data_IF_602505849989
#
_entry.id   IF_602505849989
#
_cell.length_a   1.000
_cell.length_b   1.000
_cell.length_c   1.000
_cell.angle_alpha   90.00
_cell.angle_beta   90.00
_cell.angle_gamma   90.00
#
_symmetry.space_group_name_H-M   'P 1'
#
loop_
_entity.id
_entity.type
_entity.pdbx_description
1 polymer ?
#
# COMPACT_ATOMS: atom_id res chain seq x y z
N UNK A 1 -48.01 -52.06 -24.96
CA UNK A 1 -47.24 -50.82 -24.86
C UNK A 1 -46.18 -50.62 -23.49
N UNK A 2 -45.09 -49.93 -23.64
CA UNK A 2 -44.18 -49.66 -22.55
C UNK A 2 -43.67 -48.72 -22.71
N UNK A 3 -44.18 -48.09 -21.78
CA UNK A 3 -43.56 -46.58 -21.61
C UNK A 3 -42.27 -46.62 -20.83
N UNK A 4 -41.17 -46.18 -21.45
CA UNK A 4 -40.27 -45.45 -21.14
C UNK A 4 -39.85 -44.08 -20.52
N UNK A 5 -39.99 -44.13 -19.21
CA UNK A 5 -39.62 -42.57 -18.56
C UNK A 5 -38.37 -42.13 -18.67
N UNK A 6 -38.11 -41.33 -19.08
CA UNK A 6 -36.75 -41.06 -19.18
C UNK A 6 -36.43 -39.60 -18.30
N UNK A 7 -35.71 -40.12 -17.62
CA UNK A 7 -35.01 -39.34 -16.11
C UNK A 7 -33.87 -38.36 -16.72
N UNK A 8 -34.23 -36.84 -16.98
CA UNK A 8 -33.12 -35.88 -17.33
C UNK A 8 -32.62 -35.53 -16.03
N UNK A 9 -31.09 -35.95 -15.90
CA UNK A 9 -30.43 -35.35 -15.27
C UNK A 9 -29.41 -34.29 -15.02
N UNK A 10 -30.28 -32.79 -14.68
CA UNK A 10 -29.80 -31.61 -14.13
C UNK A 10 -28.21 -31.99 -13.14
N UNK A 11 -27.49 -31.32 -13.85
CA UNK A 11 -26.18 -31.31 -13.69
C UNK A 11 -26.17 -29.75 -13.02
N UNK A 12 -25.63 -29.61 -11.89
CA UNK A 12 -25.81 -28.22 -11.16
C UNK A 12 -23.77 -27.97 -11.47
N UNK A 13 -24.17 -27.06 -12.28
CA UNK A 13 -22.43 -26.44 -12.00
C UNK A 13 -22.76 -25.84 -10.96
N UNK A 14 -21.50 -26.49 -9.91
CA UNK A 14 -21.20 -24.98 -8.93
C UNK A 14 -20.14 -24.25 -9.28
N UNK A 15 -20.57 -22.59 -9.78
CA UNK A 15 -19.59 -22.11 -10.10
C UNK A 15 -19.08 -21.87 -8.81
N UNK A 16 -17.74 -22.43 -8.28
CA UNK A 16 -16.91 -21.52 -6.94
C UNK A 16 -16.45 -20.18 -7.65
N UNK A 17 -16.67 -19.39 -6.38
CA UNK A 17 -15.95 -17.84 -6.77
C UNK A 17 -14.93 -17.87 -6.32
N UNK A 18 -14.35 -17.15 -7.48
CA UNK A 18 -13.33 -17.13 -8.10
C UNK A 18 -12.65 -16.18 -6.91
N UNK A 19 -12.08 -17.11 -6.16
CA UNK A 19 -11.03 -16.00 -4.78
C UNK A 19 -10.26 -15.61 -5.92
N UNK A 20 -10.19 -14.06 -5.89
CA UNK A 20 -8.90 -13.60 -6.42
C UNK A 20 -7.38 -13.82 -5.80
N UNK A 21 -6.65 -14.36 -5.50
CA UNK A 21 -4.93 -14.95 -5.27
C UNK A 21 -4.26 -13.68 -5.29
N UNK A 22 -4.26 -13.46 -3.96
CA UNK A 22 -2.48 -12.70 -4.17
C UNK A 22 -1.54 -12.55 -4.57
N UNK A 23 -1.24 -12.08 -4.78
CA UNK A 23 0.42 -11.89 -6.49
C UNK A 23 1.20 -12.60 -6.10
N UNK A 24 1.95 -13.84 -6.50
CA UNK A 24 3.17 -14.78 -6.35
C UNK A 24 3.58 -13.82 -5.46
N UNK A 25 4.02 -15.00 -4.12
CA UNK A 25 5.31 -14.70 -3.86
C UNK A 25 4.88 -13.37 -2.26
N UNK A 26 3.70 -12.67 -2.94
CA UNK A 26 3.64 -11.18 -2.11
C UNK A 26 2.60 -11.96 -0.38
N UNK A 27 3.15 -10.74 0.30
CA UNK A 27 2.64 -11.15 1.35
C UNK A 27 1.80 -9.63 2.19
N UNK A 28 0.63 -9.70 3.21
CA UNK A 28 0.03 -8.47 3.29
C UNK A 28 -0.59 -8.74 4.53
N UNK A 29 -0.26 -7.96 5.39
CA UNK A 29 -0.33 -7.45 7.05
C UNK A 29 -1.75 -7.04 7.08
N UNK A 30 -2.66 -6.90 7.73
CA UNK A 30 -3.74 -6.51 8.04
C UNK A 30 -4.09 -5.53 9.24
N UNK A 31 -3.43 -4.44 9.30
CA UNK A 31 -3.21 -3.27 10.99
C UNK A 31 -4.94 -2.69 10.97
N UNK A 32 -6.12 -3.69 11.98
CA UNK A 32 -6.63 -2.97 12.21
C UNK A 32 -6.97 -1.91 13.07
N UNK A 33 -7.94 -0.69 12.88
CA UNK A 33 -8.40 0.17 13.34
C UNK A 33 -8.79 -0.49 15.10
N UNK A 34 -7.89 0.60 15.75
CA UNK A 34 -8.77 0.15 17.35
C UNK A 34 -9.40 1.75 17.78
N UNK A 35 -9.50 2.28 16.88
CA UNK A 35 -10.52 3.57 16.81
C UNK A 35 -12.13 3.37 16.99
N UNK A 36 -12.79 3.59 17.42
CA UNK A 36 -13.96 3.97 17.52
C UNK A 36 -14.43 4.43 16.50
N UNK A 37 -13.99 5.92 16.79
CA UNK A 37 -14.21 7.16 15.89
C UNK A 37 -13.99 7.12 14.70
N UNK A 38 -12.62 6.02 14.39
CA UNK A 38 -11.98 6.21 12.62
C UNK A 38 -12.76 4.39 12.39
N UNK A 39 -13.79 3.55 12.92
CA UNK A 39 -13.61 2.54 12.14
C UNK A 39 -13.84 1.83 10.92
N UNK A 40 -12.88 0.73 10.98
CA UNK A 40 -12.72 -0.38 9.84
C UNK A 40 -14.05 -0.35 9.34
N UNK A 41 -13.87 -0.67 7.59
CA UNK A 41 -14.99 -1.28 6.74
C UNK A 41 -15.48 -2.63 7.05
N UNK A 42 -16.37 -3.64 6.63
CA UNK A 42 -16.15 -4.83 6.72
C UNK A 42 -15.90 -5.19 5.76
N UNK A 43 -15.45 -6.68 5.53
CA UNK A 43 -14.69 -7.16 3.87
C UNK A 43 -13.30 -7.75 4.20
N UNK A 44 -13.13 -8.51 3.50
CA UNK A 44 -11.24 -8.77 3.24
C UNK A 44 -11.00 -7.60 2.58
N UNK A 45 -9.09 -7.43 3.21
CA UNK A 45 -8.33 -6.78 2.03
C UNK A 45 -8.32 -7.42 0.88
N UNK A 46 -8.71 -7.18 -0.37
CA UNK A 46 -8.73 -7.64 -1.71
C UNK A 46 -7.16 -7.19 -2.73
N UNK A 47 -5.82 -7.96 -2.81
CA UNK A 47 -4.68 -7.46 -3.75
C UNK A 47 -4.54 -8.51 -4.74
N UNK A 48 -4.51 -7.87 -5.77
CA UNK A 48 -4.41 -8.87 -7.19
C UNK A 48 -3.52 -8.10 -8.08
N UNK A 49 -3.05 -8.94 -8.89
CA UNK A 49 -2.25 -8.15 -10.36
C UNK A 49 -3.59 -7.60 -10.84
N UNK A 50 -2.53 -6.08 -11.79
CA UNK A 50 -3.59 -5.62 -12.86
C UNK A 50 -2.22 -5.16 -13.68
N UNK A 51 -2.99 -5.83 -14.63
CA UNK A 51 -1.79 -5.20 -15.82
C UNK A 51 -0.36 -5.50 -15.33
N UNK A 52 0.64 -4.18 -15.30
CA UNK A 52 1.89 -4.95 -15.06
C UNK A 52 2.12 -4.69 -13.45
N UNK A 53 1.25 -3.91 -12.79
CA UNK A 53 1.28 -3.63 -11.28
C UNK A 53 0.15 -4.68 -10.79
N UNK A 54 -0.80 -3.92 -9.64
CA UNK A 54 -0.92 -4.21 -8.18
C UNK A 54 -2.50 -3.55 -8.44
N UNK A 55 -3.40 -4.33 -7.92
CA UNK A 55 -4.75 -3.59 -7.56
C UNK A 55 -4.98 -3.75 -6.19
N UNK A 56 -5.05 -2.95 -5.26
CA UNK A 56 -5.73 -3.03 -3.45
C UNK A 56 -6.94 -2.69 -3.22
N UNK A 57 -7.78 -3.30 -2.64
CA UNK A 57 -8.65 -2.52 -1.98
C UNK A 57 -9.37 -3.40 -0.46
N UNK A 58 -9.39 -1.53 0.34
CA UNK A 58 -8.40 -2.15 1.98
C UNK A 58 -9.80 -1.43 2.55
N UNK A 59 -10.39 -2.73 2.91
CA UNK A 59 -11.92 -1.81 3.99
C UNK A 59 -10.97 -1.53 5.21
N UNK A 60 -9.91 -2.52 5.69
CA UNK A 60 -8.63 -2.25 6.69
C UNK A 60 -7.63 -1.69 6.07
N UNK A 61 -6.61 -0.96 6.74
CA UNK A 61 -5.16 -0.50 6.84
C UNK A 61 -4.31 -1.53 6.45
N UNK A 62 -3.63 -1.62 5.58
CA UNK A 62 -2.77 -2.96 5.03
C UNK A 62 -1.63 -2.65 4.52
N UNK A 63 -0.47 -3.51 5.15
CA UNK A 63 1.35 -3.31 4.46
C UNK A 63 1.33 -4.24 3.53
N UNK A 64 1.94 -4.66 2.16
CA UNK A 64 1.77 -5.21 1.30
C UNK A 64 2.97 -5.42 0.69
N UNK A 65 4.06 -6.45 1.09
CA UNK A 65 5.44 -6.48 0.44
C UNK A 65 5.74 -8.06 0.11
N UNK A 66 6.77 -7.89 -0.84
CA UNK A 66 7.44 -9.51 -1.15
C UNK A 66 8.48 -9.38 -0.42
N UNK A 67 8.57 -10.55 0.14
CA UNK A 67 10.30 -10.87 0.84
C UNK A 67 11.49 -11.32 0.47
N UNK A 68 10.93 -11.39 -1.11
CA UNK A 68 11.91 -11.13 -1.67
C UNK A 68 12.14 -10.24 -2.46
N UNK A 69 11.76 -8.50 -2.36
CA UNK A 69 11.66 -7.61 -2.84
C UNK A 69 12.43 -6.67 -1.64
N UNK A 70 13.51 -6.47 -1.29
CA UNK A 70 15.00 -5.83 -0.26
C UNK A 70 15.43 -4.71 -1.18
N UNK A 71 15.77 -4.04 -0.47
CA UNK A 71 17.08 -2.79 -0.57
C UNK A 71 18.09 -2.74 0.56
N UNK A 72 18.93 -2.41 0.28
CA UNK A 72 19.99 -1.73 0.86
C UNK A 72 21.03 -0.56 0.30
N UNK A 73 22.01 -0.17 1.30
CA UNK A 73 23.07 0.89 1.07
C UNK A 73 22.11 2.11 0.33
N UNK A 74 22.86 2.43 -0.50
CA UNK A 74 21.93 4.02 -1.20
C UNK A 74 21.42 3.30 -2.32
N UNK A 75 19.87 3.84 -2.93
CA UNK A 75 19.15 3.47 -3.60
C UNK A 75 18.17 4.20 -3.92
N UNK A 76 17.20 4.14 -4.88
CA UNK A 76 16.03 4.73 -5.40
C UNK A 76 14.95 3.90 -5.43
N UNK A 77 14.11 4.15 -4.21
CA UNK A 77 12.64 3.34 -4.48
C UNK A 77 11.71 3.92 -4.85
N UNK A 78 10.29 3.67 -5.97
CA UNK A 78 9.57 4.35 -6.71
C UNK A 78 8.54 3.27 -7.02
N UNK A 79 6.99 3.95 -6.94
CA UNK A 79 6.00 3.78 -7.02
C UNK A 79 4.96 4.95 -7.95
N UNK A 80 4.40 4.51 -8.33
CA UNK A 80 2.92 5.30 -9.33
C UNK A 80 1.58 4.54 -8.29
N UNK A 81 0.89 5.93 -8.10
CA UNK A 81 0.07 5.01 -6.95
C UNK A 81 -1.34 5.89 -7.74
N UNK A 82 -2.00 5.14 -8.08
CA UNK A 82 -3.55 5.75 -8.89
C UNK A 82 -4.82 5.45 -7.72
N UNK A 83 -5.19 6.77 -7.20
CA UNK A 83 -5.98 6.63 -6.30
C UNK A 83 -7.46 5.89 -7.07
N UNK A 84 -8.21 5.22 -6.96
CA UNK A 84 -9.26 5.29 -8.15
C UNK A 84 -10.73 5.41 -7.82
N UNK A 85 -10.90 5.47 -5.87
CA UNK A 85 -11.80 6.14 -5.58
C UNK A 85 -11.61 6.10 -3.89
N UNK A 86 -12.07 7.73 -3.99
CA UNK A 86 -11.81 8.73 -2.37
C UNK A 86 -12.50 8.02 -1.74
N UNK A 87 -11.51 7.88 -0.18
CA UNK A 87 -12.82 7.27 0.94
C UNK A 87 -13.39 8.51 1.49
N UNK A 88 -14.45 8.17 2.31
CA UNK A 88 -15.32 9.71 2.66
C UNK A 88 -14.90 10.52 3.90
N UNK A 89 -13.12 9.98 4.31
CA UNK A 89 -12.97 10.73 5.63
C UNK A 89 -11.22 11.04 4.50
N UNK A 90 -10.31 11.22 5.19
CA UNK A 90 -9.11 11.32 5.13
C UNK A 90 -8.18 10.69 5.16
N UNK A 91 -7.65 9.44 4.34
CA UNK A 91 -6.95 8.71 4.22
C UNK A 91 -5.64 8.36 3.77
N UNK A 92 -4.91 7.59 3.53
CA UNK A 92 -3.41 7.65 2.91
C UNK A 92 -2.57 6.49 2.42
N UNK A 93 -2.29 6.51 1.17
CA UNK A 93 -1.30 5.38 0.94
C UNK A 93 -0.02 6.08 0.22
N UNK A 94 1.15 4.91 0.12
CA UNK A 94 2.18 5.13 -0.56
C UNK A 94 3.13 4.22 -0.30
N UNK A 95 4.67 4.31 -0.16
CA UNK A 95 5.67 3.77 -0.51
C UNK A 95 6.14 3.15 1.09
N UNK A 96 6.45 1.97 1.59
CA UNK A 96 7.46 1.55 2.49
C UNK A 96 8.69 0.65 2.15
N UNK A 97 9.76 1.03 3.28
CA UNK A 97 11.20 0.66 3.12
C UNK A 97 11.81 0.53 4.11
N UNK A 98 12.57 0.08 4.34
CA UNK A 98 13.62 -0.94 5.97
C UNK A 98 12.87 -1.73 6.35
N UNK A 99 11.80 -2.32 5.71
CA UNK A 99 10.96 -3.35 6.31
C UNK A 99 11.75 -4.87 7.31
N UNK A 100 11.36 -4.94 8.71
CA UNK A 100 11.73 -5.86 9.43
C UNK A 100 10.62 -6.56 9.78
N UNK A 101 10.77 -7.99 9.85
CA UNK A 101 9.66 -8.45 10.86
C UNK A 101 8.40 -8.16 10.40
N UNK A 102 8.29 -8.09 8.94
CA UNK A 102 7.20 -7.72 8.48
C UNK A 102 5.51 -8.19 9.27
N UNK A 103 5.83 -9.88 9.83
CA UNK A 103 4.81 -10.44 9.88
C UNK A 103 4.96 -11.09 11.13
N UNK A 104 5.98 -10.40 11.94
CA UNK A 104 5.40 -11.03 13.39
C UNK A 104 5.37 -9.39 14.63
N UNK A 105 5.65 -9.60 15.30
CA UNK A 105 5.05 -8.31 16.74
C UNK A 105 6.00 -7.10 16.70
N UNK A 106 7.50 -7.51 16.06
CA UNK A 106 7.94 -6.68 16.24
C UNK A 106 8.63 -5.82 14.72
N UNK A 107 7.39 -5.90 13.60
CA UNK A 107 7.63 -5.20 12.65
C UNK A 107 7.79 -3.62 12.79
N UNK A 108 8.86 -3.51 12.05
CA UNK A 108 9.95 -1.97 11.97
C UNK A 108 9.82 -1.94 10.21
N UNK A 109 9.45 -0.75 10.02
CA UNK A 109 9.38 0.19 8.91
C UNK A 109 9.30 2.02 8.66
N UNK A 110 10.06 2.26 7.61
CA UNK A 110 9.51 3.49 7.70
C UNK A 110 8.31 3.43 6.03
N UNK A 111 7.83 4.48 6.43
CA UNK A 111 6.58 4.67 5.17
C UNK A 111 6.23 6.55 5.12
N UNK A 112 6.19 6.56 3.78
CA UNK A 112 6.32 7.76 3.30
C UNK A 112 4.58 7.44 2.27
N UNK A 113 3.73 8.60 2.83
CA UNK A 113 2.47 8.38 2.33
C UNK A 113 1.81 9.62 1.70
N UNK A 114 1.13 9.67 0.82
CA UNK A 114 0.06 11.09 0.10
C UNK A 114 -1.19 10.51 0.62
N UNK A 115 -1.81 11.91 1.00
CA UNK A 115 -3.59 11.48 0.58
C UNK A 115 -4.64 12.51 -0.20
N UNK A 116 -5.44 12.28 -0.41
CA UNK A 116 -6.34 13.07 -1.59
C UNK A 116 -7.07 14.24 -1.37
N UNK A 117 -6.62 14.65 0.10
CA UNK A 117 -6.63 16.65 0.16
C UNK A 117 -5.69 17.15 -0.13
N UNK A 118 -3.96 16.31 -0.65
CA UNK A 118 -3.15 17.12 -1.00
C UNK A 118 -1.97 17.04 -0.23
N UNK A 119 -2.06 16.31 1.09
CA UNK A 119 -1.00 16.31 2.11
C UNK A 119 -0.53 14.95 1.94
N UNK A 120 0.74 14.93 2.47
CA UNK A 120 1.66 13.65 2.94
C UNK A 120 2.26 13.72 4.07
N UNK A 121 3.03 12.32 4.36
CA UNK A 121 3.64 12.44 6.10
C UNK A 121 4.17 11.43 6.02
N UNK A 122 5.40 11.17 6.64
CA UNK A 122 6.35 10.37 6.99
C UNK A 122 5.91 9.38 8.08
N UNK A 123 6.28 8.37 8.76
CA UNK A 123 6.30 8.10 9.70
C UNK A 123 6.78 6.41 10.11
N UNK A 124 7.71 6.32 11.18
CA UNK A 124 8.00 5.29 11.17
C UNK A 124 6.80 4.20 12.30
N UNK A 125 7.25 2.62 12.00
CA UNK A 125 6.25 1.66 12.44
C UNK A 125 7.60 0.97 13.33
N UNK A 126 7.29 0.54 14.67
CA UNK A 126 8.28 0.21 15.49
C UNK A 126 7.08 -0.82 16.96
N UNK A 127 7.27 -2.45 15.85
CA UNK A 127 6.26 -2.88 16.71
C UNK A 127 4.81 -2.31 16.54
N UNK A 128 3.86 -2.32 17.60
CA UNK A 128 2.65 -1.77 17.65
C UNK A 128 3.10 -0.05 17.35
N UNK A 129 3.67 0.55 17.83
CA UNK A 129 3.72 2.20 18.03
C UNK A 129 4.80 2.42 16.80
N UNK A 130 4.01 3.88 16.63
CA UNK A 130 4.26 4.72 15.83
C UNK A 130 4.59 5.72 15.98
N UNK A 131 5.31 6.74 15.36
CA UNK A 131 6.07 8.16 15.04
C UNK A 131 6.03 8.63 14.28
N UNK A 132 5.78 9.64 14.24
CA UNK A 132 5.76 11.13 13.21
C UNK A 132 7.34 10.77 13.03
N UNK A 133 8.20 10.99 11.75
CA UNK A 133 9.09 11.43 11.12
C UNK A 133 8.90 12.80 10.28
N UNK A 134 7.86 13.22 9.48
CA UNK A 134 7.25 14.34 9.35
C UNK A 134 5.91 14.20 9.50
N UNK A 135 5.41 15.66 9.99
CA UNK A 135 4.06 15.38 10.45
C UNK A 135 2.98 15.69 9.39
N UNK A 136 1.88 15.06 9.08
CA UNK A 136 0.74 15.81 7.88
C UNK A 136 1.26 17.43 7.51
N UNK A 137 1.76 16.96 6.24
CA UNK A 137 2.14 18.65 6.09
C UNK A 137 1.56 18.61 4.02
N UNK A 138 0.69 19.73 3.77
CA UNK A 138 -0.10 20.32 2.90
C UNK A 138 1.32 20.27 1.51
N UNK A 139 1.24 20.20 0.24
CA UNK A 139 1.90 19.89 -0.49
C UNK A 139 1.38 20.15 -2.10
N UNK A 140 1.61 21.11 -2.73
CA UNK A 140 0.57 21.19 -4.27
C UNK A 140 1.54 20.37 -5.22
N UNK A 141 2.24 19.62 -4.90
CA UNK A 141 3.14 18.37 -5.13
C UNK A 141 2.12 17.29 -5.61
N UNK A 142 1.45 17.05 -4.38
CA UNK A 142 0.29 16.12 -4.68
C UNK A 142 -0.77 16.62 -5.44
N UNK A 143 -1.23 15.53 -6.37
CA UNK A 143 -2.04 15.62 -7.34
C UNK A 143 -3.47 14.88 -6.35
N UNK A 144 -4.46 16.11 -6.35
CA UNK A 144 -6.20 15.65 -5.70
C UNK A 144 -6.81 15.26 -7.12
N UNK A 145 -7.57 14.45 -6.20
CA UNK A 145 -8.76 13.53 -7.04
C UNK A 145 -9.47 14.67 -8.22
N UNK A 146 -9.70 14.37 -9.15
CA UNK A 146 -10.41 15.31 -10.23
C UNK A 146 -11.75 14.38 -10.13
N UNK A 147 -12.56 14.96 -11.23
CA UNK A 147 -14.32 15.15 -11.06
C UNK A 147 -14.41 13.61 -11.42
N UNK A 148 -13.75 12.93 -11.52
CA UNK A 148 -14.06 11.89 -11.23
C UNK A 148 -13.91 10.84 -10.30
N UNK A 149 -13.14 11.46 -9.73
CA UNK A 149 -12.29 11.04 -7.86
C UNK A 149 -11.03 10.49 -7.97
N UNK A 150 -10.28 10.63 -9.13
CA UNK A 150 -9.29 9.63 -9.32
C UNK A 150 -8.02 10.86 -9.30
N UNK A 151 -6.96 9.97 -9.06
CA UNK A 151 -5.42 11.24 -8.78
C UNK A 151 -4.44 10.07 -9.12
N UNK A 152 -3.26 10.65 -9.55
CA UNK A 152 -2.07 9.82 -9.61
C UNK A 152 -1.16 10.74 -9.28
N UNK A 153 -0.01 9.68 -8.34
CA UNK A 153 0.70 10.61 -7.78
C UNK A 153 1.94 9.30 -7.77
N UNK A 154 3.28 9.93 -8.43
CA UNK A 154 4.63 9.24 -8.19
C UNK A 154 5.02 9.42 -7.34
N UNK A 155 5.85 8.64 -6.01
CA UNK A 155 6.45 8.65 -5.01
C UNK A 155 7.51 7.91 -5.32
N UNK A 156 8.68 8.67 -4.44
CA UNK A 156 10.23 8.58 -4.53
C UNK A 156 10.44 8.62 -3.33
N UNK A 157 11.49 7.48 -2.81
CA UNK A 157 12.50 8.06 -1.78
C UNK A 157 13.71 7.58 -2.10
N UNK A 158 14.88 8.57 -1.96
CA UNK A 158 16.06 8.49 -2.44
C UNK A 158 16.85 7.77 -1.15
N UNK A 159 17.21 7.24 -1.05
CA UNK A 159 18.16 7.08 0.20
C UNK A 159 19.25 7.23 -0.48
N UNK A 160 20.43 8.21 0.11
CA UNK A 160 21.85 8.50 0.31
C UNK A 160 22.61 7.58 1.23
N UNK A 161 24.02 8.01 1.28
CA UNK A 161 24.74 7.68 2.68
C UNK A 161 24.98 8.20 3.96
N UNK A 162 24.08 9.58 3.91
CA UNK A 162 23.72 10.69 4.73
C UNK A 162 22.67 11.16 5.30
N UNK A 163 21.84 11.25 4.12
CA UNK A 163 20.28 11.28 3.59
C UNK A 163 19.42 10.91 3.28
N UNK A 164 17.80 11.12 3.41
CA UNK A 164 17.07 10.51 3.05
C UNK A 164 16.13 11.43 2.29
N UNK A 165 15.66 11.61 0.60
CA UNK A 165 15.34 12.45 -0.18
C UNK A 165 14.08 12.11 -0.27
N UNK A 166 12.63 12.53 -0.34
CA UNK A 166 11.01 12.18 -0.21
C UNK A 166 10.73 12.80 -1.19
N UNK A 167 10.25 12.57 -2.67
CA UNK A 167 9.94 13.46 -3.65
C UNK A 167 8.13 12.79 -4.06
N UNK A 168 7.38 13.71 -4.74
CA UNK A 168 5.92 13.34 -5.35
C UNK A 168 6.66 13.78 -6.69
N UNK A 169 5.81 13.51 -7.67
CA UNK A 169 5.86 13.92 -8.73
C UNK A 169 6.95 14.47 -9.17
N UNK A 170 7.94 14.15 -9.31
CA UNK A 170 9.37 14.73 -9.32
C UNK A 170 9.70 15.72 -8.10
N UNK A 171 9.03 16.14 -7.60
CA UNK A 171 9.21 17.43 -6.31
C UNK A 171 10.47 16.59 -5.18
N UNK A 172 10.53 17.03 -5.02
CA UNK A 172 11.54 16.97 -3.38
C UNK A 172 10.54 18.07 -2.41
N UNK A 173 9.70 17.03 -1.41
CA UNK A 173 8.80 17.49 -0.79
C UNK A 173 9.60 17.38 0.91
N UNK A 174 10.79 17.11 0.77
CA UNK A 174 11.36 16.90 2.18
C UNK A 174 12.61 15.89 2.28
N UNK A 175 13.03 16.25 3.54
CA UNK A 175 14.72 15.33 3.64
C UNK A 175 14.95 15.74 5.18
N UNK A 176 15.69 14.17 5.24
CA UNK A 176 15.51 13.62 6.85
C UNK A 176 17.58 13.37 6.68
N UNK A 177 17.96 13.43 7.68
CA UNK A 177 19.44 13.05 8.13
C UNK A 177 19.11 11.50 8.08
N UNK A 178 19.84 10.95 7.42
CA UNK A 178 20.04 9.10 7.80
C UNK A 178 20.15 8.56 9.36
N UNK A 179 19.49 9.07 10.22
CA UNK A 179 20.02 9.09 11.66
C UNK A 179 18.23 8.43 12.24
N UNK A 180 18.62 8.65 13.95
CA UNK A 180 17.38 8.45 14.67
C UNK A 180 16.10 7.58 14.15
N UNK A 181 15.09 7.71 13.76
CA UNK A 181 13.97 7.22 13.53
C UNK A 181 14.02 6.88 11.94
N UNK A 182 15.38 7.49 10.87
CA UNK A 182 15.51 6.51 9.56
C UNK A 182 16.36 6.79 9.23
N UNK A 183 17.32 6.06 10.62
CA UNK A 183 18.53 5.03 10.41
C UNK A 183 18.91 3.86 9.77
N UNK A 184 17.66 3.33 9.72
CA UNK A 184 17.56 1.81 9.28
C UNK A 184 17.33 1.87 7.80
N UNK A 185 17.24 1.71 7.02
CA UNK A 185 16.66 1.76 5.47
C UNK A 185 16.84 0.66 4.86
N UNK A 186 17.67 -0.33 5.25
CA UNK A 186 18.06 -1.56 4.54
C UNK A 186 16.73 -2.40 5.25
N UNK A 187 16.36 -3.55 4.07
CA UNK A 187 15.25 -4.31 4.62
C UNK A 187 13.79 -4.58 3.09
N UNK A 188 12.97 -5.23 3.40
CA UNK A 188 12.05 -5.06 2.85
C UNK A 188 11.28 -3.99 2.17
N UNK A 189 10.83 -3.80 1.03
CA UNK A 189 10.08 -2.32 0.55
C UNK A 189 8.76 -3.26 -0.01
N UNK A 190 7.78 -2.05 0.16
CA UNK A 190 7.10 -2.36 -0.35
C UNK A 190 5.95 -0.99 -0.65
N UNK A 191 4.26 -1.51 0.19
CA UNK A 191 3.63 0.05 0.08
C UNK A 191 2.60 -0.13 1.36
N UNK A 192 2.52 0.30 1.56
CA UNK A 192 0.73 1.16 2.53
C UNK A 192 -0.35 1.71 2.11
N UNK A 193 -1.43 1.10 2.31
CA UNK A 193 -2.86 1.83 1.92
C UNK A 193 -3.95 1.58 3.68
N UNK A 194 -3.95 2.85 3.68
CA UNK A 194 -4.99 3.59 4.80
C UNK A 194 -6.21 2.31 4.48
N UNK A 195 -7.35 2.94 5.45
CA UNK A 195 -8.20 1.97 5.20
C UNK A 195 -9.39 2.66 4.01
N UNK A 196 -10.54 2.11 4.03
CA UNK A 196 -11.62 2.58 2.81
C UNK A 196 -10.84 3.06 1.55
N UNK A 197 -10.14 2.31 1.07
CA UNK A 197 -9.05 3.08 0.06
C UNK A 197 -8.92 1.83 -1.44
N UNK A 198 -8.97 2.36 -2.40
CA UNK A 198 -9.07 1.79 -3.56
C UNK A 198 -8.27 2.74 -4.57
N UNK A 199 -6.99 1.37 -4.67
CA UNK A 199 -5.82 1.84 -5.14
C UNK A 199 -5.31 1.15 -6.65
N UNK A 200 -4.68 1.71 -7.39
CA UNK A 200 -3.51 0.85 -8.24
C UNK A 200 -2.02 1.34 -8.23
N UNK A 201 -1.11 -0.01 -8.27
CA UNK A 201 0.21 0.81 -7.96
C UNK A 201 1.01 -0.15 -9.17
N UNK A 202 1.60 1.13 -9.95
CA UNK A 202 1.93 0.42 -10.94
C UNK A 202 4.17 0.99 -10.81
N UNK A 203 4.86 0.11 -11.35
CA UNK A 203 6.25 0.79 -11.67
C UNK A 203 6.81 0.72 -10.13
N UNK A 204 6.39 -0.40 -8.75
CA UNK A 204 7.02 -0.43 -8.16
C UNK A 204 8.28 -1.10 -8.03
N UNK A 205 9.38 -0.53 -7.79
CA UNK A 205 11.25 -0.87 -7.91
C UNK A 205 11.97 -0.01 -7.28
N UNK A 206 12.80 -0.79 -7.17
CA UNK A 206 14.35 -0.14 -6.65
C UNK A 206 15.39 0.04 -7.89
N UNK A 207 15.81 0.76 -7.71
CA UNK A 207 17.25 1.15 -8.36
C UNK A 207 18.23 1.47 -7.84
N UNK A 208 19.42 1.35 -8.25
CA UNK A 208 20.59 1.57 -7.22
C UNK A 208 21.60 2.80 -8.57
#
# INVERSE_FOLDING_TARGET
MKSYVQVAALALVAVAPLVAQAPKGWKLRVDRSTSASDPDAPGPVSFVTMGSGFHATTPQAAVFWNPANTASGAYTLKGTFTLLKPSGHINYYGLVFGGSDLEGAQQKYVYFLVAQNGTWLIKRRDGEATSDVAPKTASDAVTKPDASGKSVNALEVRVGADKIEYAINGQVVHTTPKSGATANTNGAYGFRSNHLLDIQIDGLAVSK
#
